data_IF_175858104984
#
_entry.id   IF_175858104984
#
_cell.length_a   1.000
_cell.length_b   1.000
_cell.length_c   1.000
_cell.angle_alpha   90.00
_cell.angle_beta   90.00
_cell.angle_gamma   90.00
#
_symmetry.space_group_name_H-M   'P 1'
#
loop_
_entity.id
_entity.type
_entity.pdbx_description
1 polymer ?
#
# COMPACT_ATOMS: atom_id res chain seq x y z
N UNK A 1 -6.60 -4.60 27.52
CA UNK A 1 -5.73 -4.75 26.01
C UNK A 1 -4.35 -3.96 25.90
N UNK A 2 -3.45 -4.15 25.52
CA UNK A 2 -2.22 -2.90 25.29
C UNK A 2 -2.96 -1.80 24.40
N UNK A 3 -2.35 -0.90 24.31
CA UNK A 3 -2.31 0.45 24.03
C UNK A 3 -2.36 -0.03 22.62
N UNK A 4 -2.87 0.64 21.28
CA UNK A 4 -2.86 -0.27 19.45
C UNK A 4 -0.86 0.46 19.46
N UNK A 5 -0.28 1.53 20.25
CA UNK A 5 1.19 2.23 19.60
C UNK A 5 1.67 1.14 20.67
N UNK A 6 1.76 0.27 21.55
CA UNK A 6 2.56 -0.27 22.49
C UNK A 6 2.68 -1.85 21.95
N UNK A 7 1.36 -2.48 21.34
CA UNK A 7 1.78 -3.41 20.63
C UNK A 7 2.10 -3.39 19.31
N UNK A 8 1.76 -2.35 18.85
CA UNK A 8 3.22 -2.01 17.45
C UNK A 8 4.53 -1.58 17.71
N UNK A 9 4.83 -0.82 18.80
CA UNK A 9 5.81 -0.92 18.78
C UNK A 9 6.95 -2.06 19.33
N UNK A 10 6.09 -2.95 20.39
CA UNK A 10 6.72 -4.17 20.77
C UNK A 10 6.82 -5.17 19.76
N UNK A 11 5.87 -5.07 18.40
CA UNK A 11 5.86 -5.83 17.49
C UNK A 11 7.21 -5.34 16.70
N UNK A 12 7.70 -4.14 16.50
CA UNK A 12 8.89 -3.74 15.97
C UNK A 12 9.68 -3.84 16.90
N UNK A 13 10.07 -3.54 17.90
CA UNK A 13 11.27 -4.26 18.56
C UNK A 13 11.54 -5.37 18.21
N UNK A 14 10.14 -6.62 18.99
CA UNK A 14 10.90 -7.89 18.51
C UNK A 14 11.44 -8.70 17.40
N UNK A 15 11.02 -7.85 15.94
CA UNK A 15 11.34 -8.04 14.69
C UNK A 15 12.78 -7.84 14.83
N UNK A 16 13.25 -6.50 14.97
CA UNK A 16 14.39 -5.73 14.87
C UNK A 16 15.72 -6.57 15.61
N UNK A 17 15.18 -7.02 16.60
CA UNK A 17 15.86 -7.82 17.85
C UNK A 17 16.02 -9.36 17.26
N UNK A 18 15.21 -9.56 16.39
CA UNK A 18 14.87 -11.47 15.57
C UNK A 18 15.93 -11.09 13.90
N UNK A 19 16.41 -9.80 13.98
CA UNK A 19 17.06 -9.05 12.41
C UNK A 19 16.15 -8.85 11.38
N UNK A 20 14.72 -9.04 11.86
CA UNK A 20 13.94 -8.70 10.59
C UNK A 20 13.27 -7.55 10.30
N UNK A 21 13.77 -6.78 9.40
CA UNK A 21 12.77 -5.59 9.14
C UNK A 21 11.24 -5.62 8.70
N UNK A 22 10.24 -5.37 9.22
CA UNK A 22 9.10 -4.99 8.56
C UNK A 22 8.80 -4.33 6.99
N UNK A 23 7.92 -4.74 6.74
CA UNK A 23 8.48 -3.86 5.06
C UNK A 23 6.69 -2.90 5.63
N UNK A 24 6.83 -1.80 5.10
CA UNK A 24 5.52 -0.96 4.86
C UNK A 24 4.79 -0.94 3.72
N UNK A 25 3.28 -1.55 3.77
CA UNK A 25 2.70 -1.38 2.45
C UNK A 25 1.78 -0.31 2.55
N UNK A 26 1.98 0.65 1.70
CA UNK A 26 1.23 1.55 1.89
C UNK A 26 0.37 2.25 0.60
N UNK A 27 -1.08 1.86 0.85
CA UNK A 27 -2.19 2.70 -0.03
C UNK A 27 -2.65 3.77 -0.19
N UNK A 28 -3.58 3.98 -0.51
CA UNK A 28 -4.57 5.19 -1.16
C UNK A 28 -4.98 5.76 0.37
N UNK A 29 -5.05 5.00 1.38
CA UNK A 29 -5.92 6.03 2.41
C UNK A 29 -4.56 6.73 3.38
N UNK A 30 -3.59 6.35 3.08
CA UNK A 30 -2.03 7.66 3.49
C UNK A 30 -2.62 8.43 2.67
N UNK A 31 -2.24 8.85 1.55
CA UNK A 31 -2.77 9.48 0.24
C UNK A 31 -3.75 10.50 0.85
N UNK A 32 -5.39 9.87 1.14
CA UNK A 32 -5.92 11.05 1.12
C UNK A 32 -5.89 11.47 2.64
N UNK A 33 -5.12 11.08 3.59
CA UNK A 33 -4.74 12.70 4.44
C UNK A 33 -4.10 13.79 3.80
N UNK A 34 -3.30 13.76 2.65
CA UNK A 34 -2.72 14.83 1.85
C UNK A 34 -4.06 15.22 0.44
N UNK A 35 -5.70 14.90 0.82
CA UNK A 35 -6.48 15.25 0.09
C UNK A 35 -6.32 14.50 -1.51
N UNK A 36 -5.99 13.08 -1.45
CA UNK A 36 -5.84 12.90 -2.97
C UNK A 36 -7.04 11.57 -2.62
N UNK A 37 -7.44 11.37 -4.12
CA UNK A 37 -8.55 10.81 -3.90
C UNK A 37 -8.12 8.92 -3.82
N UNK A 38 -8.92 8.06 -2.75
CA UNK A 38 -9.10 6.69 -2.85
C UNK A 38 -9.77 6.53 -4.08
N UNK A 39 -9.37 4.47 -4.15
CA UNK A 39 -10.15 4.54 -5.14
C UNK A 39 -11.57 4.58 -5.48
N UNK A 40 -12.32 4.64 -4.23
CA UNK A 40 -13.65 4.99 -4.39
C UNK A 40 -14.11 6.40 -4.77
N UNK A 41 -12.91 7.35 -4.52
CA UNK A 41 -13.24 8.73 -4.63
C UNK A 41 -13.07 8.94 -6.65
N UNK A 42 -11.75 8.15 -7.34
CA UNK A 42 -11.65 7.64 -8.19
C UNK A 42 -13.18 7.37 -8.92
N UNK A 43 -13.85 6.15 -8.40
CA UNK A 43 -14.77 6.12 -9.37
C UNK A 43 -15.71 6.76 -9.16
N UNK A 44 -16.19 7.65 -8.34
CA UNK A 44 -17.27 9.50 -8.56
C UNK A 44 -17.12 9.70 -9.45
N UNK A 45 -15.24 10.43 -10.19
CA UNK A 45 -14.99 10.77 -11.46
C UNK A 45 -14.97 9.77 -12.50
N UNK A 46 -15.39 8.53 -13.39
CA UNK A 46 -15.18 7.67 -13.80
C UNK A 46 -16.58 7.58 -13.86
N UNK A 47 -17.82 7.49 -13.05
CA UNK A 47 -19.20 7.29 -13.14
C UNK A 47 -19.74 8.46 -13.60
N UNK A 48 -19.21 9.65 -13.37
CA UNK A 48 -19.39 11.15 -13.98
C UNK A 48 -19.58 11.02 -15.22
N UNK A 49 -18.99 10.18 -16.07
CA UNK A 49 -18.25 9.66 -17.67
C UNK A 49 -19.21 8.67 -18.41
N UNK A 50 -19.74 7.91 -17.35
CA UNK A 50 -19.92 6.73 -17.39
C UNK A 50 -20.64 6.08 -16.48
N UNK A 51 -22.11 7.22 -16.63
CA UNK A 51 -23.11 6.54 -15.74
C UNK A 51 -24.10 5.76 -15.86
N UNK A 52 -24.27 4.92 -17.14
CA UNK A 52 -24.56 3.70 -16.65
C UNK A 52 -23.74 2.29 -16.70
N UNK A 53 -22.72 2.44 -16.31
CA UNK A 53 -22.40 1.07 -15.54
C UNK A 53 -22.21 0.78 -14.63
N UNK A 54 -23.08 -0.48 -14.13
CA UNK A 54 -23.03 -0.96 -12.70
C UNK A 54 -22.36 -1.41 -12.02
N UNK A 55 -20.86 -2.09 -12.99
CA UNK A 55 -20.00 -2.07 -12.14
C UNK A 55 -19.24 -1.30 -10.90
N UNK A 56 -17.86 -1.91 -9.94
CA UNK A 56 -17.66 -1.25 -9.22
C UNK A 56 -15.44 -1.75 -9.10
N UNK A 57 -14.91 -0.55 -8.57
CA UNK A 57 -13.73 -0.90 -8.60
C UNK A 57 -12.82 -1.33 -10.12
N UNK A 58 -12.17 -1.96 -9.82
CA UNK A 58 -11.57 -2.54 -11.37
C UNK A 58 -12.26 -3.09 -12.68
N UNK A 59 -13.00 -3.32 -12.41
CA UNK A 59 -14.09 -3.81 -13.03
C UNK A 59 -14.65 -2.76 -13.71
N UNK A 60 -15.20 -1.43 -13.22
CA UNK A 60 -15.59 0.13 -13.66
C UNK A 60 -14.54 0.55 -13.95
N UNK A 61 -13.01 -0.02 -13.99
CA UNK A 61 -11.99 1.10 -15.17
C UNK A 61 -12.31 0.16 -15.91
N UNK A 62 -12.37 -1.06 -15.82
CA UNK A 62 -12.09 -1.67 -17.08
C UNK A 62 -13.47 -1.40 -18.24
N UNK A 63 -14.54 -1.27 -17.74
CA UNK A 63 -15.52 -0.81 -18.48
C UNK A 63 -15.47 0.39 -19.11
N UNK A 64 -14.87 1.67 -18.54
CA UNK A 64 -14.99 2.94 -18.70
C UNK A 64 -13.62 2.54 -19.95
N UNK A 65 -12.64 2.04 -19.70
CA UNK A 65 -11.47 1.63 -20.86
C UNK A 65 -12.29 1.56 -22.17
N UNK A 66 -13.09 0.30 -22.20
CA UNK A 66 -13.50 -0.25 -22.67
C UNK A 66 -14.77 0.59 -23.90
N UNK A 67 -15.07 1.39 -22.95
CA UNK A 67 -15.88 2.72 -23.36
C UNK A 67 -15.69 3.83 -23.97
N UNK A 68 -14.82 4.53 -23.23
CA UNK A 68 -13.94 5.87 -23.43
C UNK A 68 -12.49 5.94 -24.07
N UNK A 69 -11.96 4.40 -23.85
CA UNK A 69 -10.16 4.38 -23.97
C UNK A 69 -9.36 4.99 -23.15
N UNK A 70 -8.36 4.24 -23.31
CA UNK A 70 -7.16 4.60 -22.21
C UNK A 70 -6.19 6.40 -22.43
N UNK A 71 -6.65 6.85 -23.13
CA UNK A 71 -6.22 8.01 -22.99
C UNK A 71 -7.02 9.09 -22.56
N UNK A 72 -8.40 8.88 -21.90
CA UNK A 72 -9.63 9.59 -21.30
C UNK A 72 -9.47 9.05 -19.93
N UNK A 73 -8.97 7.59 -19.68
CA UNK A 73 -8.63 7.10 -18.25
C UNK A 73 -7.00 7.81 -17.91
N UNK A 74 -6.55 8.16 -18.71
CA UNK A 74 -4.96 8.81 -18.70
C UNK A 74 -4.85 10.07 -18.03
N UNK A 75 -6.09 10.95 -18.72
CA UNK A 75 -6.96 12.24 -18.08
C UNK A 75 -7.04 12.10 -16.74
N UNK A 76 -8.24 11.70 -16.61
CA UNK A 76 -9.03 11.12 -15.18
C UNK A 76 -7.60 11.20 -13.72
N UNK A 77 -6.98 10.27 -14.61
CA UNK A 77 -6.06 9.70 -12.81
C UNK A 77 -4.65 10.66 -13.59
N UNK A 78 -4.46 11.42 -14.41
CA UNK A 78 -3.22 12.97 -14.28
C UNK A 78 -4.06 13.67 -13.77
N UNK A 79 -5.39 14.25 -13.48
CA UNK A 79 -6.06 14.94 -13.02
C UNK A 79 -6.31 14.96 -11.34
N UNK A 80 -6.04 13.46 -10.97
CA UNK A 80 -6.30 13.21 -9.75
C UNK A 80 -4.86 13.16 -8.92
N UNK A 81 -3.46 13.12 -10.00
CA UNK A 81 -2.43 12.98 -9.17
C UNK A 81 -1.65 14.60 -9.49
N UNK A 82 -2.13 15.34 -9.77
CA UNK A 82 -1.81 16.79 -9.25
C UNK A 82 -0.76 16.74 -8.39
N UNK A 83 0.07 17.69 -8.16
CA UNK A 83 0.89 17.52 -7.06
C UNK A 83 0.09 18.22 -5.70
N UNK A 84 0.83 17.62 -4.61
CA UNK A 84 -0.32 18.36 -3.74
C UNK A 84 0.69 17.99 -2.24
N UNK A 85 0.36 18.81 -1.40
CA UNK A 85 1.63 18.82 0.18
C UNK A 85 1.15 17.12 0.60
N UNK A 86 2.18 16.36 1.06
CA UNK A 86 2.28 15.74 1.93
C UNK A 86 1.66 15.50 3.20
N UNK A 87 0.87 14.50 4.06
CA UNK A 87 0.40 15.04 5.33
C UNK A 87 1.28 14.10 6.06
N UNK A 88 1.29 14.63 7.29
CA UNK A 88 2.36 13.75 8.31
C UNK A 88 2.26 12.35 8.63
N UNK A 89 1.40 11.52 8.09
CA UNK A 89 1.55 10.40 7.86
C UNK A 89 3.08 9.92 7.19
N UNK A 90 3.42 10.81 5.93
CA UNK A 90 4.35 10.53 4.71
C UNK A 90 5.34 11.08 5.70
N UNK A 91 5.58 11.76 6.25
CA UNK A 91 7.05 12.47 7.15
C UNK A 91 6.84 11.43 8.31
N UNK A 92 5.94 10.44 8.91
CA UNK A 92 6.34 9.74 9.97
C UNK A 92 6.82 7.95 9.33
N UNK A 93 6.26 7.63 8.05
CA UNK A 93 6.97 6.64 6.99
C UNK A 93 8.14 7.27 6.40
N UNK A 94 8.85 7.80 6.12
CA UNK A 94 9.75 8.62 5.72
C UNK A 94 11.32 8.50 7.00
N UNK A 95 10.57 8.93 8.23
CA UNK A 95 11.37 9.03 9.58
C UNK A 95 11.54 7.49 10.17
N UNK A 96 10.50 6.66 9.98
CA UNK A 96 10.84 5.33 10.36
C UNK A 96 11.38 3.80 9.56
N UNK A 97 11.48 4.79 8.03
CA UNK A 97 12.16 4.23 6.81
C UNK A 97 14.09 4.29 7.48
N UNK A 98 14.34 5.74 7.35
CA UNK A 98 15.33 6.41 7.47
C UNK A 98 15.85 6.18 8.65
N UNK A 99 15.43 5.56 9.88
CA UNK A 99 15.54 5.22 11.33
C UNK A 99 16.03 3.55 10.71
N UNK A 100 15.92 2.73 9.82
CA UNK A 100 16.08 1.46 9.75
C UNK A 100 15.18 0.26 9.84
N UNK A 101 14.27 0.92 10.52
CA UNK A 101 12.83 0.31 11.38
C UNK A 101 12.58 -0.23 10.18
N UNK A 102 11.85 0.12 9.05
CA UNK A 102 11.34 -0.43 7.73
C UNK A 102 11.86 -0.14 6.51
N UNK A 103 12.92 -0.53 6.27
CA UNK A 103 13.80 0.34 5.40
C UNK A 103 13.04 -0.04 3.92
N UNK A 104 11.95 -0.78 3.42
CA UNK A 104 11.57 -1.42 2.35
C UNK A 104 9.99 -1.15 2.17
N UNK A 105 9.78 0.00 1.54
CA UNK A 105 8.47 0.25 0.86
C UNK A 105 7.77 -0.32 -0.22
N UNK A 106 6.33 -0.98 0.25
CA UNK A 106 5.56 -1.52 -1.29
C UNK A 106 4.57 -0.28 -1.43
N UNK A 107 4.05 0.39 -2.41
CA UNK A 107 3.41 1.22 -2.62
C UNK A 107 2.17 0.55 -3.83
N UNK A 108 0.94 1.51 -3.68
CA UNK A 108 -0.17 1.00 -4.90
C UNK A 108 -0.68 2.79 -5.10
N UNK A 109 0.00 3.57 -4.70
CA UNK A 109 -0.57 4.90 -4.74
C UNK A 109 0.25 5.42 -6.17
N UNK A 110 -0.52 6.10 -6.98
CA UNK A 110 0.05 6.90 -7.94
C UNK A 110 0.17 8.33 -7.50
N UNK A 111 0.70 8.60 -6.57
CA UNK A 111 1.13 9.82 -6.05
C UNK A 111 2.63 9.93 -5.80
N UNK A 112 3.30 10.97 -5.89
CA UNK A 112 4.58 11.28 -5.15
C UNK A 112 5.00 11.72 -4.08
N UNK A 113 3.45 11.89 -3.01
CA UNK A 113 3.35 12.31 -1.60
C UNK A 113 4.72 11.25 -0.30
N UNK A 114 5.03 9.88 -1.18
CA UNK A 114 5.93 9.70 -0.04
C UNK A 114 7.60 10.14 -0.50
N UNK A 115 7.75 9.71 -1.64
CA UNK A 115 9.10 10.36 -2.12
C UNK A 115 9.27 12.26 -2.00
N UNK A 116 8.31 12.97 -2.00
CA UNK A 116 8.30 14.34 -1.55
C UNK A 116 8.46 14.47 0.15
N UNK A 117 7.97 13.48 0.89
CA UNK A 117 8.56 13.35 2.24
C UNK A 117 9.72 12.96 2.41
N UNK A 118 10.27 12.06 2.14
CA UNK A 118 11.60 11.41 1.89
C UNK A 118 12.67 12.57 2.03
N UNK A 119 12.46 13.38 0.58
CA UNK A 119 13.01 14.43 0.64
C UNK A 119 12.98 15.23 1.39
N UNK A 120 12.01 15.55 2.08
CA UNK A 120 11.84 17.37 3.01
C UNK A 120 12.29 16.34 3.72
N UNK A 121 12.42 15.46 4.62
CA UNK A 121 12.92 14.48 5.67
C UNK A 121 14.71 14.71 5.69
N UNK A 122 15.36 14.46 4.13
CA UNK A 122 16.54 14.65 3.95
C UNK A 122 16.87 12.98 4.11
N UNK A 123 16.24 11.76 3.97
CA UNK A 123 16.33 10.31 3.81
C UNK A 123 16.53 9.56 2.55
N UNK A 124 17.77 9.52 2.04
CA UNK A 124 18.12 8.77 0.81
C UNK A 124 17.51 7.61 0.68
N UNK A 125 16.70 7.58 -1.03
CA UNK A 125 16.06 6.32 -1.21
C UNK A 125 16.11 5.90 -2.97
N UNK A 126 15.65 4.91 -3.12
CA UNK A 126 15.80 4.10 -4.41
C UNK A 126 14.08 4.13 -4.91
N UNK A 127 13.56 4.65 -5.58
CA UNK A 127 12.06 4.49 -5.88
C UNK A 127 12.32 3.76 -7.46
N UNK A 128 11.87 2.10 -7.16
CA UNK A 128 11.63 1.09 -8.60
C UNK A 128 10.23 1.24 -8.98
N UNK A 129 9.81 0.45 -10.11
CA UNK A 129 8.73 0.48 -10.76
C UNK A 129 8.93 -1.27 -10.72
N UNK A 130 7.83 -1.98 -11.04
CA UNK A 130 7.59 -3.71 -10.95
C UNK A 130 8.27 -3.51 -12.63
N UNK A 131 8.15 -3.20 -13.43
CA UNK A 131 8.29 -3.21 -14.86
C UNK A 131 9.68 -3.57 -15.12
N UNK A 132 10.81 -2.68 -14.11
CA UNK A 132 11.96 -2.85 -14.20
C UNK A 132 12.13 -4.10 -12.96
N UNK A 133 13.30 -4.49 -13.63
CA UNK A 133 13.92 -5.94 -12.66
C UNK A 133 14.67 -5.48 -11.62
N UNK A 134 13.59 -5.34 -10.61
CA UNK A 134 14.24 -4.50 -9.61
C UNK A 134 14.88 -5.76 -8.39
N UNK A 135 16.55 -5.71 -8.16
CA UNK A 135 16.92 -5.98 -7.31
C UNK A 135 16.67 -5.27 -6.07
N UNK A 136 16.06 -6.05 -4.52
CA UNK A 136 16.35 -5.54 -3.60
C UNK A 136 18.07 -5.15 -3.13
N UNK A 137 18.45 -3.91 -3.68
CA UNK A 137 20.09 -3.30 -3.09
C UNK A 137 20.00 -3.79 -1.96
N UNK A 138 21.08 -4.74 -1.48
CA UNK A 138 21.53 -4.20 -0.38
C UNK A 138 22.31 -3.50 0.25
N UNK A 139 22.07 -2.48 0.84
CA UNK A 139 22.96 -1.26 1.42
C UNK A 139 21.88 -0.54 2.79
N UNK A 140 22.41 0.43 3.18
CA UNK A 140 21.72 1.60 3.98
C UNK A 140 20.64 2.47 3.39
N UNK A 141 20.34 2.35 1.86
CA UNK A 141 19.51 3.06 1.36
C UNK A 141 17.96 2.36 1.49
N UNK A 142 16.86 3.48 1.47
CA UNK A 142 15.64 2.70 1.80
C UNK A 142 14.76 2.52 0.45
N UNK A 143 14.11 1.48 0.00
CA UNK A 143 13.99 1.22 -1.12
C UNK A 143 11.84 1.60 -1.21
N UNK A 144 11.61 2.52 -2.23
CA UNK A 144 10.37 2.40 -2.72
C UNK A 144 10.03 1.58 -3.78
N UNK A 145 9.21 0.51 -3.91
CA UNK A 145 8.83 -0.04 -4.75
C UNK A 145 7.06 0.20 -5.01
N UNK A 146 7.00 0.56 -6.30
CA UNK A 146 5.75 0.89 -6.76
C UNK A 146 5.38 -0.08 -7.55
N UNK A 147 3.99 -0.81 -7.26
CA UNK A 147 3.20 -1.90 -7.69
C UNK A 147 2.44 -1.76 -8.40
N UNK A 148 1.68 -0.39 -8.94
CA UNK A 148 1.22 0.04 -10.23
C UNK A 148 1.66 0.70 -11.29
N UNK A 149 2.52 1.91 -11.04
CA UNK A 149 3.23 2.48 -12.11
C UNK A 149 4.13 3.63 -11.53
N UNK A 150 4.88 4.21 -12.16
CA UNK A 150 5.50 5.36 -12.12
C UNK A 150 4.68 6.59 -12.01
N UNK A 151 4.65 7.21 -11.12
CA UNK A 151 3.79 8.86 -11.22
C UNK A 151 4.43 9.36 -12.60
N UNK A 152 5.29 9.14 -13.29
CA UNK A 152 6.05 10.34 -14.24
C UNK A 152 5.25 9.33 -15.63
N UNK A 153 4.37 8.62 -15.54
CA UNK A 153 4.29 7.76 -16.66
C UNK A 153 3.38 7.28 -16.42
N UNK A 154 1.91 8.02 -17.12
CA UNK A 154 0.68 7.77 -16.88
C UNK A 154 -0.16 6.66 -17.84
N UNK A 155 0.85 6.26 -19.12
CA UNK A 155 0.78 5.29 -19.73
C UNK A 155 0.82 3.75 -19.21
N UNK A 156 2.45 3.87 -18.25
CA UNK A 156 2.12 2.63 -17.82
C UNK A 156 0.92 2.44 -16.89
N UNK A 157 0.74 3.60 -15.90
CA UNK A 157 -0.49 3.39 -14.70
C UNK A 157 -1.69 2.95 -15.38
N UNK A 158 -2.07 3.56 -16.75
CA UNK A 158 -3.08 3.16 -17.32
C UNK A 158 -2.95 1.51 -17.98
N UNK A 159 -1.71 0.91 -18.34
CA UNK A 159 -1.47 0.01 -18.71
C UNK A 159 -1.41 -0.99 -17.33
N UNK A 160 -1.18 -0.62 -16.41
CA UNK A 160 -0.92 -1.66 -14.91
C UNK A 160 -2.69 -1.74 -14.02
N UNK A 161 -3.25 -0.80 -14.44
CA UNK A 161 -5.09 -0.62 -14.03
C UNK A 161 -5.94 -1.38 -14.83
N UNK A 162 -5.63 -0.67 -16.38
CA UNK A 162 -6.45 -1.95 -17.44
C UNK A 162 -6.15 -3.18 -18.36
N UNK A 163 -5.10 -3.29 -18.02
CA UNK A 163 -4.92 -4.77 -18.93
C UNK A 163 -4.83 -5.75 -17.26
N UNK A 164 -5.42 -5.89 -16.71
CA UNK A 164 -6.14 -7.17 -16.18
C UNK A 164 -4.95 -8.13 -16.70
N UNK A 165 -5.20 -8.47 -17.63
CA UNK A 165 -4.10 -9.21 -18.66
C UNK A 165 -2.45 -8.66 -18.45
N UNK A 166 -2.64 -7.41 -18.83
CA UNK A 166 -0.79 -7.15 -18.78
C UNK A 166 -0.51 -7.11 -17.22
N UNK A 167 -1.27 -6.92 -16.49
CA UNK A 167 -0.96 -7.12 -15.05
C UNK A 167 -0.91 -8.51 -14.44
N UNK A 168 -1.84 -9.48 -15.08
CA UNK A 168 -1.61 -10.93 -15.28
C UNK A 168 -0.29 -11.79 -15.56
N UNK A 169 0.02 -11.27 -17.01
CA UNK A 169 1.32 -11.34 -17.56
C UNK A 169 2.50 -10.83 -17.19
N UNK A 170 2.29 -9.28 -15.72
CA UNK A 170 3.78 -9.56 -15.03
C UNK A 170 3.65 -9.54 -13.64
N UNK A 171 2.61 -9.94 -13.44
CA UNK A 171 2.10 -10.95 -11.99
C UNK A 171 2.75 -12.30 -11.63
N UNK A 172 3.35 -12.73 -12.71
CA UNK A 172 4.03 -14.33 -12.28
C UNK A 172 5.52 -13.60 -11.32
N UNK A 173 5.58 -12.41 -12.06
CA UNK A 173 7.06 -11.62 -11.62
C UNK A 173 6.73 -10.99 -10.47
N UNK A 174 5.72 -10.24 -10.07
CA UNK A 174 5.34 -9.59 -9.32
C UNK A 174 5.26 -10.34 -8.00
N UNK A 175 4.30 -11.63 -8.09
CA UNK A 175 4.24 -12.94 -7.24
C UNK A 175 5.37 -13.15 -7.02
N UNK A 176 6.63 -13.51 -7.75
CA UNK A 176 7.48 -14.35 -7.02
C UNK A 176 8.34 -13.16 -6.11
N UNK A 177 8.51 -12.22 -6.65
CA UNK A 177 8.90 -10.75 -6.28
C UNK A 177 8.08 -10.57 -4.64
N UNK A 178 7.42 -10.56 -4.43
CA UNK A 178 6.39 -10.30 -3.20
C UNK A 178 6.81 -11.67 -2.34
N UNK A 179 6.61 -12.83 -3.33
CA UNK A 179 7.07 -14.25 -2.44
C UNK A 179 7.72 -14.07 -1.69
N UNK A 180 8.93 -13.60 -2.33
CA UNK A 180 10.65 -13.71 -1.52
C UNK A 180 10.58 -12.84 -0.33
N UNK A 181 9.62 -12.04 -0.68
CA UNK A 181 10.27 -10.79 0.52
C UNK A 181 9.26 -10.83 1.73
N UNK A 182 7.98 -11.34 1.25
CA UNK A 182 7.04 -11.19 2.38
C UNK A 182 7.12 -12.45 2.65
N UNK A 183 6.92 -14.02 2.53
CA UNK A 183 7.67 -14.94 3.11
C UNK A 183 8.73 -15.01 4.69
N UNK A 184 9.52 -13.83 4.15
CA UNK A 184 10.64 -14.04 5.06
C UNK A 184 10.33 -12.72 6.08
N UNK A 185 9.46 -11.69 5.45
CA UNK A 185 9.35 -10.61 6.87
C UNK A 185 7.70 -9.99 6.90
N UNK A 186 7.43 -9.57 7.76
CA UNK A 186 6.71 -9.55 7.88
C UNK A 186 5.99 -7.86 7.58
N UNK A 187 4.42 -7.80 7.36
CA UNK A 187 4.59 -6.39 6.54
C UNK A 187 3.55 -5.34 7.55
N UNK A 188 3.61 -4.46 7.41
CA UNK A 188 2.57 -3.14 7.89
C UNK A 188 1.80 -2.79 7.03
N UNK A 189 0.55 -2.52 7.06
CA UNK A 189 -0.61 -2.36 5.88
C UNK A 189 -1.15 -1.24 6.63
N UNK A 190 -0.66 -0.05 5.87
CA UNK A 190 -1.12 1.66 6.17
C UNK A 190 -1.89 2.17 4.90
N UNK A 191 -3.26 2.59 5.65
CA UNK A 191 -3.71 3.11 4.59
C UNK A 191 -4.09 1.58 3.11
N UNK A 192 -4.49 0.63 3.57
CA UNK A 192 -5.09 -0.42 2.94
C UNK A 192 -6.22 -0.67 3.13
N UNK A 193 -7.40 -0.33 2.71
CA UNK A 193 -8.40 -0.87 2.70
C UNK A 193 -8.68 -2.43 2.80
N UNK A 194 -8.01 -3.20 2.41
CA UNK A 194 -7.86 -4.91 2.27
C UNK A 194 -9.02 -5.08 1.77
N UNK A 195 -9.30 -4.82 0.41
CA UNK A 195 -10.45 -4.93 -0.14
C UNK A 195 -9.80 -5.26 -1.84
N UNK A 196 -8.49 -5.01 -1.98
CA UNK A 196 -8.00 -5.13 -3.09
C UNK A 196 -7.98 -6.40 -3.68
N UNK A 197 -8.07 -6.88 -4.73
CA UNK A 197 -8.60 -8.59 -5.25
C UNK A 197 -7.32 -9.19 -5.07
N UNK A 198 -6.65 -8.49 -6.02
CA UNK A 198 -4.88 -8.82 -5.69
C UNK A 198 -4.45 -8.87 -4.97
N UNK A 199 -4.16 -8.14 -3.79
CA UNK A 199 -3.98 -7.89 -2.65
C UNK A 199 -4.59 -9.65 -1.41
N UNK A 200 -5.13 -9.55 -2.12
CA UNK A 200 -6.24 -10.95 -0.94
C UNK A 200 -5.86 -12.36 -1.94
N UNK A 201 -6.28 -12.28 -2.94
CA UNK A 201 -5.42 -13.78 -3.74
C UNK A 201 -4.06 -14.02 -3.53
N UNK A 202 -3.39 -12.40 -3.32
CA UNK A 202 -1.97 -13.12 -3.11
C UNK A 202 -1.63 -13.71 -1.56
N UNK A 203 -2.53 -12.72 -0.53
CA UNK A 203 -2.71 -13.16 0.68
C UNK A 203 -2.97 -15.02 0.49
N UNK A 204 -4.04 -15.17 -0.18
CA UNK A 204 -5.12 -16.44 -0.22
C UNK A 204 -3.57 -17.32 -0.67
N UNK A 205 -2.88 -17.37 -1.40
CA UNK A 205 -1.52 -18.22 -2.18
C UNK A 205 -0.42 -18.24 -0.72
N UNK A 206 -0.41 -17.53 0.24
CA UNK A 206 0.50 -17.87 0.89
C UNK A 206 0.61 -19.16 1.83
N UNK A 207 1.66 -20.19 2.22
CA UNK A 207 1.46 -21.40 3.18
C UNK A 207 1.04 -20.32 4.31
N UNK A 208 0.24 -21.46 5.08
CA UNK A 208 -0.09 -20.80 6.53
C UNK A 208 0.39 -21.25 7.23
N UNK A 209 1.17 -22.52 6.93
CA UNK A 209 1.87 -23.13 7.84
C UNK A 209 3.16 -23.41 8.15
N UNK A 210 3.95 -21.92 7.80
CA UNK A 210 5.16 -21.15 7.87
C UNK A 210 5.26 -20.04 8.43
N UNK A 211 3.90 -19.49 9.00
CA UNK A 211 3.78 -18.15 9.66
C UNK A 211 3.99 -18.54 11.01
N UNK A 212 5.51 -18.46 11.77
CA UNK A 212 5.27 -18.24 13.48
C UNK A 212 4.79 -17.10 13.36
N UNK A 213 4.15 -16.91 14.63
CA UNK A 213 3.79 -15.85 15.20
C UNK A 213 5.15 -14.57 15.31
N UNK A 214 6.15 -14.34 15.22
CA UNK A 214 6.95 -13.32 14.98
C UNK A 214 7.06 -13.15 13.47
N UNK A 215 6.37 -13.57 12.90
CA UNK A 215 6.23 -12.91 10.93
C UNK A 215 4.74 -12.75 11.07
N UNK A 216 3.97 -12.61 11.97
CA UNK A 216 2.44 -12.14 11.28
C UNK A 216 2.84 -10.29 11.31
N UNK A 217 1.77 -10.33 10.21
CA UNK A 217 1.61 -9.10 10.02
C UNK A 217 0.58 -8.04 10.43
N UNK A 218 0.38 -6.94 10.21
CA UNK A 218 -0.37 -6.00 10.62
C UNK A 218 -1.26 -5.05 9.73
N UNK A 219 -2.31 -5.37 9.95
CA UNK A 219 -2.88 -4.01 9.40
C UNK A 219 -3.74 -2.73 9.86
N UNK A 220 -3.29 -2.13 9.61
CA UNK A 220 -3.83 -0.44 10.73
C UNK A 220 -5.18 0.04 9.88
N UNK A 221 -6.07 -0.04 10.19
CA UNK A 221 -7.35 0.07 10.00
C UNK A 221 -8.52 1.14 10.94
N UNK A 222 -9.27 1.83 10.07
CA UNK A 222 -10.41 2.04 11.35
C UNK A 222 -11.42 0.91 11.43
N UNK A 223 -12.16 1.27 12.48
CA UNK A 223 -13.04 0.52 12.84
C UNK A 223 -14.00 0.05 11.88
N UNK A 224 -14.36 1.55 10.86
CA UNK A 224 -15.09 1.29 9.90
C UNK A 224 -15.11 0.35 8.83
N UNK A 225 -13.73 0.56 8.75
CA UNK A 225 -12.89 -0.11 7.47
C UNK A 225 -13.01 -1.09 7.93
N UNK A 226 -12.95 -1.95 9.08
CA UNK A 226 -13.45 -3.31 9.18
C UNK A 226 -13.92 -3.87 9.59
N UNK A 227 -15.46 -2.90 9.63
CA UNK A 227 -16.83 -3.56 9.58
C UNK A 227 -17.26 -3.64 8.26
N UNK A 228 -16.73 -2.78 7.19
CA UNK A 228 -17.03 -2.69 5.90
C UNK A 228 -16.65 -4.16 4.95
N UNK A 229 -15.33 -4.85 5.98
CA UNK A 229 -14.79 -5.93 5.19
C UNK A 229 -15.88 -7.07 4.95
N UNK A 230 -16.04 -7.81 3.90
CA UNK A 230 -16.70 -8.85 3.94
C UNK A 230 -16.11 -10.08 4.64
N UNK A 231 -17.16 -11.20 5.46
CA UNK A 231 -16.72 -12.14 6.09
C UNK A 231 -15.32 -13.00 5.61
N UNK A 232 -15.60 -13.48 4.75
CA UNK A 232 -15.06 -13.85 3.75
C UNK A 232 -12.91 -13.26 4.11
N UNK A 233 -13.04 -12.19 3.76
CA UNK A 233 -11.77 -11.24 3.36
C UNK A 233 -10.98 -10.96 4.71
N UNK A 234 -12.26 -11.18 6.12
CA UNK A 234 -10.98 -10.95 7.78
C UNK A 234 -10.87 -12.44 8.00
N UNK A 235 -11.93 -13.46 7.62
CA UNK A 235 -11.44 -14.98 7.79
C UNK A 235 -9.84 -15.08 6.99
N UNK A 236 -9.33 -14.93 5.57
CA UNK A 236 -8.61 -14.68 4.53
C UNK A 236 -7.33 -13.85 5.36
N UNK A 237 -7.44 -13.06 5.99
CA UNK A 237 -6.46 -11.86 6.42
C UNK A 237 -5.75 -13.13 8.06
N UNK A 238 -7.35 -13.11 8.68
CA UNK A 238 -7.26 -14.40 9.74
C UNK A 238 -5.90 -15.31 9.48
N UNK A 239 -6.03 -16.34 8.51
CA UNK A 239 -5.66 -17.27 8.07
C UNK A 239 -4.31 -17.00 7.36
N UNK A 240 -4.11 -15.68 6.38
CA UNK A 240 -2.68 -15.47 6.06
C UNK A 240 -1.90 -14.43 7.16
N UNK A 241 -2.22 -14.78 8.53
CA UNK A 241 -1.55 -14.70 10.34
C UNK A 241 -1.55 -13.04 9.70
N UNK A 242 -2.20 -12.34 9.35
CA UNK A 242 -2.42 -10.72 9.46
C UNK A 242 -3.29 -9.92 10.52
N UNK A 243 -2.77 -9.65 11.61
CA UNK A 243 -3.43 -9.00 13.07
C UNK A 243 -3.83 -7.44 12.37
N UNK A 244 -5.43 -7.46 12.49
CA UNK A 244 -5.88 -5.91 12.57
C UNK A 244 -5.28 -4.92 13.57
N UNK A 245 -5.21 -3.56 13.59
CA UNK A 245 -4.69 -2.63 14.58
C UNK A 245 -6.20 -1.92 13.99
N UNK A 246 -6.94 -1.78 15.15
CA UNK A 246 -8.27 -1.23 14.80
C UNK A 246 -8.12 0.03 15.31
N UNK A 247 -8.40 1.60 15.27
CA UNK A 247 -8.43 2.80 15.36
C UNK A 247 -10.14 3.32 14.92
N UNK A 248 -10.28 4.40 15.73
CA UNK A 248 -11.37 5.25 15.89
C UNK A 248 -11.71 5.61 14.70
N UNK A 249 -10.50 6.45 13.42
CA UNK A 249 -11.09 7.21 12.40
C UNK A 249 -9.48 7.06 11.63
N UNK A 250 -9.58 7.67 10.97
CA UNK A 250 -7.65 7.87 10.15
C UNK A 250 -7.59 9.26 10.81
N UNK A 251 -7.58 9.97 11.28
CA UNK A 251 -6.40 10.98 12.50
C UNK A 251 -5.91 9.85 13.24
N UNK A 252 -6.51 9.20 13.92
CA UNK A 252 -5.83 8.54 14.47
C UNK A 252 -4.78 7.52 14.42
N UNK A 253 -4.94 6.88 12.68
CA UNK A 253 -3.79 5.98 12.08
C UNK A 253 -2.90 7.05 12.10
N UNK A 254 -3.34 8.31 11.63
CA UNK A 254 -1.88 9.45 11.38
C UNK A 254 -1.11 9.59 12.73
N UNK A 255 -1.96 9.78 13.88
CA UNK A 255 -1.47 9.91 15.19
C UNK A 255 -0.64 8.81 15.42
N UNK A 256 -1.45 7.70 15.00
CA UNK A 256 -0.57 6.06 15.69
C UNK A 256 0.96 6.45 15.09
N UNK A 257 0.91 6.93 13.65
CA UNK A 257 1.83 6.54 12.65
C UNK A 257 3.13 7.48 13.46
N UNK A 258 2.93 9.04 13.55
CA UNK A 258 3.70 10.00 13.81
C UNK A 258 4.19 9.64 15.60
N UNK A 259 2.88 9.26 16.46
CA UNK A 259 4.02 8.62 17.30
C UNK A 259 5.01 7.55 17.43
N UNK A 260 4.46 6.62 16.35
CA UNK A 260 5.56 5.42 16.42
C UNK A 260 7.26 6.02 15.71
N UNK A 261 6.79 7.14 14.60
CA UNK A 261 7.89 7.64 14.19
C UNK A 261 9.09 8.60 15.45
N UNK A 262 7.83 8.96 16.09
CA UNK A 262 9.05 9.71 17.56
C UNK A 262 9.76 8.95 18.45
N UNK A 263 9.33 7.47 18.55
CA UNK A 263 9.70 6.51 19.59
C UNK A 263 10.81 5.98 18.97
N UNK A 264 10.98 5.77 17.39
CA UNK A 264 12.23 5.35 16.55
C UNK A 264 13.32 6.24 16.28
N UNK A 265 13.27 7.35 16.45
CA UNK A 265 14.47 8.12 16.89
C UNK A 265 14.83 8.47 17.82
#
# INVERSE_FOLDING_TARGET
MPQPIDALAGFLEQNRDGGLHPILWIGAGASAAAGYPTLAGIEVFLRQKLPGSREAGFALVADFVAELGESELAAVLGGVAEPRPFAPIHTAVARLAGAGVCPVLFTTNYDRTIENAFAEVGVAFGAQCLEDDFVLQGGNQVQIIRLHCDPGDWRSAVRAVVSLRAFEASYPRLVHHLDRNLRTRPVIFVGCSMRDPRLLDWLASLPVSDRRDLHASRAILTREEWLRLAPPNRDLLASANVKPILLPDHESVTGLMVELAGRAG
#
